data_IF_532639995181
#
_entry.id   IF_532639995181
#
_cell.length_a   1.000
_cell.length_b   1.000
_cell.length_c   1.000
_cell.angle_alpha   90.00
_cell.angle_beta   90.00
_cell.angle_gamma   90.00
#
_symmetry.space_group_name_H-M   'P 1'
#
loop_
_entity.id
_entity.type
_entity.pdbx_description
1 polymer ?
#
# COMPACT_ATOMS: atom_id res chain seq x y z
N UNK A 1 -12.93 -20.17 -16.08
CA UNK A 1 -13.74 -20.45 -14.94
C UNK A 1 -13.07 -19.58 -13.56
N UNK A 2 -13.83 -18.09 -13.30
CA UNK A 2 -13.09 -17.39 -12.16
C UNK A 2 -13.65 -18.15 -11.06
N UNK A 3 -13.16 -18.81 -9.98
CA UNK A 3 -13.48 -19.41 -8.89
C UNK A 3 -13.05 -18.02 -7.66
N UNK A 4 -14.35 -17.71 -7.52
CA UNK A 4 -14.96 -16.64 -6.58
C UNK A 4 -14.13 -16.82 -5.36
N UNK A 5 -14.62 -17.93 -4.46
CA UNK A 5 -14.16 -17.99 -2.92
C UNK A 5 -12.68 -18.14 -2.71
N UNK A 6 -11.55 -18.44 -3.42
CA UNK A 6 -10.38 -18.45 -3.54
C UNK A 6 -10.12 -16.73 -3.42
N UNK A 7 -10.41 -16.07 -4.30
CA UNK A 7 -9.74 -14.81 -4.44
C UNK A 7 -10.05 -13.92 -3.25
N UNK A 8 -11.50 -13.77 -2.50
CA UNK A 8 -12.03 -13.64 -1.34
C UNK A 8 -11.10 -14.13 -0.01
N UNK A 9 -10.67 -15.12 -0.09
CA UNK A 9 -9.99 -15.91 0.88
C UNK A 9 -8.80 -15.22 0.47
N UNK A 10 -7.78 -14.97 -0.33
CA UNK A 10 -6.29 -13.76 -0.58
C UNK A 10 -6.95 -12.63 -0.31
N UNK A 11 -7.89 -12.17 -0.42
CA UNK A 11 -8.38 -10.34 -0.16
C UNK A 11 -8.28 -10.52 1.38
N UNK A 12 -8.76 -11.39 1.90
CA UNK A 12 -8.89 -11.21 3.78
C UNK A 12 -7.47 -11.64 4.14
N UNK A 13 -6.90 -12.51 3.28
CA UNK A 13 -5.34 -13.02 3.90
C UNK A 13 -4.32 -11.62 3.08
N UNK A 14 -4.36 -10.87 2.13
CA UNK A 14 -3.76 -10.22 2.22
C UNK A 14 -4.24 -8.37 2.50
N UNK A 15 -5.51 -8.33 2.38
CA UNK A 15 -5.73 -6.87 2.67
C UNK A 15 -6.22 -6.65 3.98
N UNK A 16 -7.26 -7.20 4.63
CA UNK A 16 -7.93 -7.22 6.44
C UNK A 16 -7.14 -7.07 7.17
N UNK A 17 -5.72 -8.43 7.09
CA UNK A 17 -5.01 -8.86 7.97
C UNK A 17 -3.88 -7.82 8.02
N UNK A 18 -3.49 -7.22 7.06
CA UNK A 18 -2.95 -6.35 6.89
C UNK A 18 -3.71 -4.50 7.72
N UNK A 19 -5.02 -3.95 7.38
CA UNK A 19 -5.68 -3.02 8.02
C UNK A 19 -4.98 -2.39 9.19
N UNK A 20 -4.84 -3.41 10.58
CA UNK A 20 -4.43 -2.94 11.85
C UNK A 20 -3.18 -2.13 11.13
N UNK A 21 -1.84 -2.72 11.15
CA UNK A 21 -0.50 -1.84 10.40
C UNK A 21 -0.60 -0.93 10.28
N UNK A 22 -2.09 -0.95 8.71
CA UNK A 22 -1.78 0.42 7.88
C UNK A 22 -2.29 1.15 8.60
N UNK A 23 -3.97 1.29 9.49
CA UNK A 23 -4.64 2.25 10.28
C UNK A 23 -3.05 2.58 11.54
N UNK A 24 -2.54 2.21 12.19
CA UNK A 24 -1.98 2.76 13.11
C UNK A 24 -0.56 3.58 12.79
N UNK A 25 0.15 2.85 11.40
CA UNK A 25 1.17 3.34 10.58
C UNK A 25 0.79 4.84 9.85
N UNK A 26 -0.72 4.92 9.31
CA UNK A 26 -1.46 6.13 8.65
C UNK A 26 -1.46 7.29 9.82
N UNK A 27 -2.32 6.53 11.07
CA UNK A 27 -2.72 7.50 11.84
C UNK A 27 -1.14 8.54 12.14
N UNK A 28 -0.04 7.43 12.78
CA UNK A 28 1.00 8.34 13.14
C UNK A 28 1.33 9.00 11.90
N UNK A 29 1.57 8.44 10.46
CA UNK A 29 1.83 9.68 9.87
C UNK A 29 1.33 10.75 9.69
N UNK A 30 -0.13 11.18 10.04
CA UNK A 30 -1.05 12.29 9.68
C UNK A 30 -0.82 12.80 10.81
N UNK A 31 -0.05 12.68 12.41
CA UNK A 31 0.17 13.02 13.31
C UNK A 31 1.63 13.72 13.13
N UNK A 32 2.44 12.87 12.91
CA UNK A 32 3.75 13.24 12.45
C UNK A 32 3.56 14.54 11.71
N UNK A 33 3.09 14.50 9.82
CA UNK A 33 2.76 15.43 9.26
C UNK A 33 2.50 16.70 9.95
N UNK A 34 1.32 16.28 10.58
CA UNK A 34 0.61 17.65 11.01
C UNK A 34 1.48 18.50 12.18
N UNK A 35 2.06 17.77 13.11
CA UNK A 35 2.85 18.57 13.73
C UNK A 35 4.56 19.08 12.97
N UNK A 36 4.78 18.30 12.17
CA UNK A 36 6.00 19.40 11.33
C UNK A 36 5.43 20.50 10.49
N UNK A 37 4.60 20.21 9.82
CA UNK A 37 3.27 21.43 9.21
C UNK A 37 3.14 22.82 10.39
N UNK A 38 2.66 22.34 10.80
CA UNK A 38 2.34 23.17 12.27
C UNK A 38 3.49 24.16 12.75
N UNK A 39 4.82 23.50 13.18
CA UNK A 39 6.28 24.04 13.53
C UNK A 39 6.78 24.87 12.22
N UNK A 40 6.28 24.49 11.21
CA UNK A 40 6.90 25.01 9.55
C UNK A 40 6.26 26.53 9.50
N UNK A 41 4.72 26.33 9.70
CA UNK A 41 3.94 27.40 9.33
C UNK A 41 3.60 28.29 10.21
N UNK A 42 4.18 28.11 12.17
CA UNK A 42 3.83 28.94 13.01
C UNK A 42 4.97 30.07 12.81
N UNK A 43 6.19 29.71 11.95
CA UNK A 43 6.93 31.04 12.34
C UNK A 43 6.36 31.83 10.91
N UNK A 44 5.43 31.70 10.22
CA UNK A 44 5.25 32.27 9.20
C UNK A 44 3.82 32.76 9.42
N UNK A 45 2.86 32.48 10.42
CA UNK A 45 1.73 33.25 10.80
C UNK A 45 0.63 32.49 9.93
N UNK A 46 1.26 31.16 9.25
CA UNK A 46 0.44 30.83 8.51
C UNK A 46 -0.15 29.13 8.90
N UNK A 47 -0.50 28.81 10.51
CA UNK A 47 -0.91 27.59 10.09
C UNK A 47 -2.34 27.00 9.85
N UNK A 48 -3.17 28.01 9.61
CA UNK A 48 -4.42 27.56 8.91
C UNK A 48 -4.70 26.66 8.09
N UNK A 49 -3.04 26.78 7.07
CA UNK A 49 -2.60 26.07 6.14
C UNK A 49 -2.55 24.29 6.41
N UNK A 50 -2.14 24.02 7.72
CA UNK A 50 -2.02 23.02 7.89
C UNK A 50 -2.89 21.40 7.32
N UNK A 51 -4.31 21.76 7.73
CA UNK A 51 -5.52 20.89 7.28
C UNK A 51 -4.73 20.66 5.57
N UNK A 52 -4.62 21.95 5.06
CA UNK A 52 -4.76 21.77 3.37
C UNK A 52 -3.25 21.20 2.81
N UNK A 53 -1.92 20.90 3.98
CA UNK A 53 -1.02 20.74 3.15
C UNK A 53 -0.84 18.96 3.65
N UNK A 54 -1.36 18.78 4.61
CA UNK A 54 -1.56 17.03 5.26
C UNK A 54 -2.37 16.61 4.39
N UNK A 55 -3.74 17.17 3.86
CA UNK A 55 -4.30 16.60 3.01
C UNK A 55 -4.39 16.09 1.56
N UNK A 56 -3.51 17.18 1.12
CA UNK A 56 -3.06 17.02 -0.16
C UNK A 56 -1.70 15.81 -0.24
N UNK A 57 -0.72 16.05 0.68
CA UNK A 57 0.61 14.98 0.63
C UNK A 57 0.17 14.05 1.06
N UNK A 58 -1.00 13.43 1.82
CA UNK A 58 -1.25 12.39 1.98
C UNK A 58 -1.90 11.66 0.54
N UNK A 59 -3.02 12.37 0.40
CA UNK A 59 -3.39 11.77 -1.05
C UNK A 59 -2.71 11.61 -2.39
N UNK A 60 -2.10 12.34 -2.67
CA UNK A 60 -0.56 12.71 -3.67
C UNK A 60 0.24 11.51 -3.47
N UNK A 61 0.94 11.53 -2.53
CA UNK A 61 2.38 10.92 -2.73
C UNK A 61 2.07 9.82 -1.22
N UNK A 62 2.21 10.45 -0.02
CA UNK A 62 2.47 9.70 1.50
C UNK A 62 1.50 8.70 1.73
N UNK A 63 0.41 8.66 0.89
CA UNK A 63 -0.54 7.62 1.58
C UNK A 63 -0.26 6.35 0.47
N UNK A 64 -0.14 6.68 -0.68
CA UNK A 64 -0.27 5.45 -2.17
C UNK A 64 1.56 4.95 -1.72
N UNK A 65 2.30 5.53 -1.05
CA UNK A 65 3.70 5.16 -1.04
C UNK A 65 4.17 4.29 0.31
N UNK A 66 3.41 4.69 1.48
CA UNK A 66 3.55 3.88 2.86
C UNK A 66 3.09 2.93 2.88
N UNK A 67 1.55 3.00 2.48
CA UNK A 67 0.71 1.75 2.11
C UNK A 67 1.40 0.65 1.57
N UNK A 68 1.60 1.18 0.63
CA UNK A 68 2.63 -0.08 -0.56
C UNK A 68 3.63 -0.11 0.35
N UNK A 69 4.31 -0.05 1.32
CA UNK A 69 5.87 0.20 2.07
C UNK A 69 5.29 -1.19 2.86
N UNK A 70 4.20 -1.29 3.50
CA UNK A 70 3.54 -2.06 4.71
C UNK A 70 3.19 -3.23 4.18
N UNK A 71 2.59 -3.11 2.65
CA UNK A 71 1.86 -4.44 1.98
C UNK A 71 3.09 -4.99 1.47
N UNK A 72 3.96 -4.72 0.76
CA UNK A 72 5.25 -5.26 0.12
C UNK A 72 6.11 -5.92 1.90
N UNK A 73 5.77 -5.66 3.20
CA UNK A 73 7.14 -6.03 4.04
C UNK A 73 6.12 -7.00 4.40
N UNK A 74 4.67 -7.17 4.52
CA UNK A 74 3.82 -7.72 5.10
C UNK A 74 3.25 -8.81 4.51
N UNK A 75 2.43 -8.15 3.05
CA UNK A 75 1.84 -9.34 2.31
C UNK A 75 3.00 -9.63 1.29
N UNK A 76 3.27 -9.13 0.67
CA UNK A 76 4.21 -9.20 -0.16
C UNK A 76 5.05 -10.64 0.31
N UNK A 77 5.82 -10.23 1.40
CA UNK A 77 6.83 -11.16 1.50
C UNK A 77 5.69 -12.93 1.81
N UNK A 78 5.03 -12.27 2.54
CA UNK A 78 3.46 -13.14 2.65
C UNK A 78 3.58 -14.54 1.66
N UNK A 79 3.30 -14.02 0.15
CA UNK A 79 3.21 -14.40 -0.46
C UNK A 79 4.49 -15.08 -1.83
N UNK A 80 5.03 -14.74 -1.56
CA UNK A 80 6.51 -14.95 -1.85
C UNK A 80 6.97 -16.54 -1.04
N UNK A 81 6.91 -16.39 0.18
CA UNK A 81 7.00 -17.10 0.80
C UNK A 81 6.04 -18.46 1.36
N UNK A 82 4.86 -18.13 0.64
CA UNK A 82 3.82 -19.32 0.61
C UNK A 82 4.16 -20.77 -0.71
N UNK A 83 4.18 -19.08 -1.33
CA UNK A 83 5.09 -19.83 -3.03
C UNK A 83 5.96 -20.69 -3.11
N UNK A 84 7.39 -19.90 -2.19
CA UNK A 84 8.39 -20.89 -2.07
C UNK A 84 8.32 -21.97 -1.05
N UNK A 85 7.64 -22.08 0.05
CA UNK A 85 7.50 -23.47 0.51
C UNK A 85 6.35 -24.41 -0.58
N UNK A 86 5.77 -24.07 -1.01
CA UNK A 86 4.69 -24.96 -2.39
C UNK A 86 5.72 -25.32 -3.81
N UNK A 87 6.89 -24.27 -3.81
CA UNK A 87 7.99 -24.98 -4.50
C UNK A 87 8.64 -25.86 -4.09
N UNK A 88 8.98 -25.85 -2.50
CA UNK A 88 10.07 -26.91 -2.28
C UNK A 88 9.71 -28.00 -1.45
N UNK A 89 8.21 -27.86 -1.67
CA UNK A 89 6.86 -29.03 -1.41
C UNK A 89 6.87 -29.94 -2.33
N UNK A 90 7.26 -29.19 -3.75
CA UNK A 90 6.90 -30.24 -4.68
C UNK A 90 5.18 -30.13 -5.22
N UNK A 91 4.32 -29.22 -4.43
CA UNK A 91 2.87 -28.81 -4.57
C UNK A 91 2.85 -28.34 -5.66
N UNK A 92 3.30 -27.91 -6.21
CA UNK A 92 3.11 -27.05 -7.18
C UNK A 92 3.60 -28.12 -8.56
N UNK A 93 4.64 -29.01 -8.52
CA UNK A 93 4.93 -30.08 -9.21
C UNK A 93 3.77 -31.04 -9.50
N UNK A 94 2.99 -31.27 -8.15
CA UNK A 94 2.08 -32.13 -8.10
C UNK A 94 0.67 -31.67 -8.97
N UNK A 95 0.43 -30.41 -9.22
CA UNK A 95 -0.35 -29.86 -9.48
C UNK A 95 -0.37 -29.73 -10.78
N UNK A 96 0.67 -29.73 -11.36
CA UNK A 96 0.93 -30.10 -12.70
C UNK A 96 0.61 -31.61 -13.46
N UNK A 97 1.12 -32.14 -12.44
CA UNK A 97 0.79 -33.99 -12.66
C UNK A 97 -0.62 -34.35 -12.93
N UNK A 98 -1.45 -33.40 -11.52
CA UNK A 98 -2.60 -33.91 -11.49
C UNK A 98 -3.64 -32.71 -12.98
N UNK A 99 -2.84 -32.31 -14.06
CA UNK A 99 -3.79 -31.51 -14.79
C UNK A 99 -4.03 -30.15 -14.64
N UNK A 100 -3.53 -29.79 -13.78
CA UNK A 100 -4.01 -28.05 -13.29
C UNK A 100 -2.92 -27.40 -13.43
N UNK A 101 -3.36 -26.27 -13.91
CA UNK A 101 -2.33 -25.37 -14.10
C UNK A 101 -2.15 -24.55 -13.32
N UNK A 102 -0.90 -24.51 -12.62
CA UNK A 102 -0.37 -23.72 -11.40
C UNK A 102 -0.57 -22.36 -11.20
N UNK A 103 -0.84 -22.03 -12.69
CA UNK A 103 -0.94 -19.76 -12.64
C UNK A 103 -2.26 -19.40 -12.47
N UNK A 104 -2.88 -20.24 -12.80
CA UNK A 104 -4.95 -20.33 -12.87
C UNK A 104 -4.95 -20.30 -11.38
N UNK A 105 -4.47 -21.14 -10.80
CA UNK A 105 -4.97 -21.89 -9.69
C UNK A 105 -4.44 -21.01 -8.28
N UNK A 106 -3.12 -20.85 -8.32
CA UNK A 106 -2.03 -19.56 -7.08
C UNK A 106 -2.10 -18.61 -7.56
N UNK A 107 -1.94 -17.85 -8.74
CA UNK A 107 -1.45 -16.63 -9.16
C UNK A 107 -2.50 -15.92 -9.25
N UNK A 108 -3.22 -16.31 -9.87
CA UNK A 108 -4.75 -15.15 -10.50
C UNK A 108 -5.19 -15.23 -9.13
N UNK A 109 -5.78 -16.04 -8.31
CA UNK A 109 -6.70 -15.11 -7.38
C UNK A 109 -5.61 -14.05 -6.17
N UNK A 110 -4.62 -14.44 -5.88
CA UNK A 110 -3.37 -13.39 -5.42
C UNK A 110 -3.03 -11.89 -6.14
N UNK A 111 -3.01 -12.63 -7.72
CA UNK A 111 -2.79 -10.47 -8.20
C UNK A 111 -4.41 -10.25 -8.16
N UNK A 112 -5.22 -10.83 -8.20
CA UNK A 112 -6.30 -9.75 -8.61
C UNK A 112 -6.77 -9.22 -7.06
N UNK A 113 -6.22 -10.07 -5.92
CA UNK A 113 -6.71 -9.99 -4.46
C UNK A 113 -5.74 -8.25 -4.29
N UNK A 114 -4.49 -8.62 -4.67
CA UNK A 114 -3.54 -7.80 -4.70
C UNK A 114 -4.22 -6.34 -4.88
N UNK A 115 -4.12 -6.37 -6.05
CA UNK A 115 -5.06 -5.45 -7.34
C UNK A 115 -6.03 -4.56 -6.62
N UNK A 116 -6.90 -5.18 -6.18
CA UNK A 116 -7.84 -4.38 -5.68
C UNK A 116 -7.82 -3.77 -3.83
N UNK A 117 -7.29 -4.76 -3.24
CA UNK A 117 -6.76 -4.57 -1.71
C UNK A 117 -5.95 -3.60 -1.08
N UNK A 118 -4.99 -3.39 -2.32
CA UNK A 118 -3.94 -2.34 -1.80
C UNK A 118 -4.57 -0.79 -2.54
N UNK A 119 -5.14 -0.50 -3.63
CA UNK A 119 -6.01 0.73 -2.97
C UNK A 119 -7.36 0.96 -2.42
N UNK A 120 -8.16 -0.20 -2.10
CA UNK A 120 -8.48 -0.02 -0.70
C UNK A 120 -7.95 0.59 0.49
N UNK A 121 -7.07 -0.06 0.60
CA UNK A 121 -6.15 0.01 1.95
C UNK A 121 -5.51 1.59 1.83
N UNK A 122 -4.93 1.79 1.21
CA UNK A 122 -5.07 3.41 0.42
C UNK A 122 -5.49 4.30 0.92
N UNK A 123 -6.64 3.93 0.13
CA UNK A 123 -7.98 4.87 0.97
C UNK A 123 -8.40 4.87 2.12
N UNK A 124 -8.60 3.16 2.69
CA UNK A 124 -8.47 3.65 3.99
C UNK A 124 -7.53 4.02 4.85
N UNK A 125 -6.41 3.68 4.59
CA UNK A 125 -5.01 4.71 5.39
C UNK A 125 -4.93 6.60 4.90
N UNK A 126 -5.65 6.47 3.68
CA UNK A 126 -5.79 8.50 3.84
C UNK A 126 -6.56 8.65 4.77
N UNK A 127 -7.67 8.13 4.56
CA UNK A 127 -8.92 8.84 5.94
C UNK A 127 -8.09 8.90 7.36
N UNK A 128 -7.71 7.35 7.71
CA UNK A 128 -6.93 7.47 8.96
C UNK A 128 -6.02 8.70 9.34
N UNK A 129 -5.07 8.70 8.63
CA UNK A 129 -3.68 9.80 8.43
C UNK A 129 -4.88 11.07 8.51
N UNK A 130 -5.60 11.43 7.67
CA UNK A 130 -6.53 12.91 7.81
C UNK A 130 -7.01 13.04 9.31
N UNK A 131 -7.28 11.84 9.86
CA UNK A 131 -7.97 11.94 10.93
C UNK A 131 -7.02 12.08 12.07
N UNK A 132 -5.70 11.23 11.61
CA UNK A 132 -4.42 11.79 12.43
C UNK A 132 -3.99 13.13 12.86
N UNK A 133 -4.35 13.94 11.31
CA UNK A 133 -3.86 15.48 11.29
C UNK A 133 -4.91 15.94 12.04
N UNK A 134 -6.19 16.17 12.04
CA UNK A 134 -7.29 16.38 12.81
C UNK A 134 -7.07 16.60 14.85
N UNK A 135 -6.42 15.52 14.63
CA UNK A 135 -6.08 15.01 16.50
C UNK A 135 -5.17 16.47 16.74
N UNK A 136 -4.35 16.30 15.80
CA UNK A 136 -2.80 17.25 16.01
C UNK A 136 -3.83 19.08 15.99
N UNK A 137 -3.87 19.61 14.60
CA UNK A 137 -5.23 20.76 14.98
C UNK A 137 -6.12 20.99 15.94
N UNK A 138 -7.17 20.10 16.30
CA UNK A 138 -7.70 20.01 17.58
C UNK A 138 -7.05 20.20 18.97
N UNK A 139 -6.18 19.48 19.14
CA UNK A 139 -5.53 19.64 20.61
C UNK A 139 -4.48 20.41 20.72
N UNK A 140 -3.60 20.72 19.79
CA UNK A 140 -2.30 21.37 19.69
C UNK A 140 -2.76 23.02 19.12
N UNK A 141 -3.63 23.18 18.06
CA UNK A 141 -3.73 24.60 17.17
C UNK A 141 -5.27 25.05 17.68
N UNK A 142 -5.77 24.38 18.20
CA UNK A 142 -7.02 25.36 18.80
C UNK A 142 -8.18 25.34 17.77
N UNK A 143 -8.03 24.24 16.81
CA UNK A 143 -8.46 24.71 15.67
C UNK A 143 -9.85 23.68 15.55
N UNK A 144 -11.35 24.42 15.37
CA UNK A 144 -12.42 24.43 15.03
C UNK A 144 -12.55 22.60 14.20
N UNK A 145 -13.47 21.55 14.71
CA UNK A 145 -13.38 20.56 13.58
C UNK A 145 -13.91 21.07 12.33
N UNK A 146 -14.91 21.59 12.26
CA UNK A 146 -15.73 21.76 11.25
C UNK A 146 -14.98 22.87 10.59
N UNK A 147 -13.95 23.67 11.10
CA UNK A 147 -12.85 24.67 10.09
C UNK A 147 -11.56 24.14 9.79
N UNK A 148 -10.89 22.61 10.03
CA UNK A 148 -10.35 21.41 9.81
C UNK A 148 -10.69 20.94 8.50
N UNK A 149 -12.15 20.00 8.64
CA UNK A 149 -12.59 19.65 7.35
C UNK A 149 -12.91 20.28 6.10
N UNK A 150 -13.50 21.48 6.62
CA UNK A 150 -14.13 22.30 5.36
C UNK A 150 -12.58 22.68 4.60
N UNK A 151 -11.45 22.80 5.06
CA UNK A 151 -10.15 23.20 4.64
C UNK A 151 -9.97 22.27 3.82
N UNK A 152 -9.48 21.64 4.44
CA UNK A 152 -8.84 19.64 4.23
C UNK A 152 -9.80 19.28 2.61
N UNK A 153 -11.25 19.58 2.98
CA UNK A 153 -11.86 19.68 1.67
C UNK A 153 -12.01 20.33 0.78
N UNK A 154 -11.50 21.49 0.95
CA UNK A 154 -11.72 22.25 -0.14
C UNK A 154 -10.51 22.40 -0.92
N UNK A 155 -9.00 22.16 -0.07
CA UNK A 155 -7.76 21.47 -1.12
C UNK A 155 -8.07 20.71 -1.52
N UNK A 156 -8.41 19.62 -1.03
CA UNK A 156 -8.37 18.20 -2.36
C UNK A 156 -9.79 18.18 -3.29
N UNK A 157 -8.36 17.98 -4.25
CA UNK A 157 -9.24 17.95 -6.06
C UNK A 157 -9.59 16.20 -5.91
N UNK A 158 -10.28 16.08 -6.66
CA UNK A 158 -10.94 14.77 -7.27
C UNK A 158 -9.76 14.07 -7.51
N UNK A 159 -8.88 14.93 -8.45
CA UNK A 159 -7.56 14.24 -9.23
C UNK A 159 -6.75 14.18 -7.79
N UNK A 160 -6.57 14.34 -6.37
CA UNK A 160 -5.73 13.97 -6.29
C UNK A 160 -5.76 12.53 -5.81
N UNK A 161 -7.51 11.94 -5.31
CA UNK A 161 -7.57 10.91 -4.62
C UNK A 161 -7.49 9.78 -5.91
N UNK A 162 -8.14 10.32 -7.53
CA UNK A 162 -7.66 9.45 -8.76
C UNK A 162 -6.05 9.34 -8.78
N UNK A 163 -4.99 10.04 -8.62
CA UNK A 163 -4.03 9.90 -8.54
C UNK A 163 -3.12 9.05 -8.06
N UNK A 164 -3.74 9.16 -6.82
CA UNK A 164 -3.44 8.60 -5.51
C UNK A 164 -3.77 6.88 -5.70
N UNK A 165 -5.11 6.47 -6.38
CA UNK A 165 -5.64 5.44 -6.30
C UNK A 165 -4.77 4.60 -7.59
N UNK A 166 -4.26 5.53 -8.46
CA UNK A 166 -3.95 5.02 -9.61
C UNK A 166 -2.38 4.96 -9.46
N UNK A 167 -1.78 5.16 -8.74
CA UNK A 167 -0.32 5.02 -7.98
C UNK A 167 -0.64 3.86 -7.03
N UNK A 168 -1.39 3.13 -5.98
CA UNK A 168 -1.75 2.38 -5.60
C UNK A 168 -2.16 1.06 -6.45
N UNK A 169 -2.73 0.94 -7.35
CA UNK A 169 -3.10 -0.17 -8.28
C UNK A 169 -1.75 -0.23 -8.96
N UNK A 170 -0.95 0.59 -9.75
CA UNK A 170 0.84 0.48 -10.23
C UNK A 170 1.36 -0.79 -9.52
N UNK A 171 1.44 -0.14 -7.65
CA UNK A 171 2.04 -0.58 -7.26
C UNK A 171 1.69 -2.07 -6.77
N UNK A 172 0.28 -2.24 -6.71
CA UNK A 172 0.56 -3.50 -6.34
C UNK A 172 0.55 -4.37 -7.94
N UNK A 173 0.51 -4.23 -8.67
CA UNK A 173 0.84 -4.75 -9.84
C UNK A 173 2.42 -5.33 -9.74
N UNK A 174 3.11 -4.50 -9.57
CA UNK A 174 4.45 -4.60 -9.25
C UNK A 174 4.81 -5.67 -8.09
N UNK A 175 4.14 -5.47 -6.93
CA UNK A 175 4.59 -5.75 -5.75
C UNK A 175 3.93 -7.81 -5.92
N UNK A 176 3.08 -7.84 -6.33
CA UNK A 176 2.25 -8.95 -6.84
C UNK A 176 3.03 -9.84 -7.99
N UNK A 177 3.53 -9.45 -8.79
CA UNK A 177 4.35 -9.47 -10.05
C UNK A 177 5.73 -10.02 -9.60
N UNK A 178 6.28 -9.48 -8.65
CA UNK A 178 7.88 -9.50 -7.82
C UNK A 178 7.28 -11.16 -7.19
N UNK A 179 6.49 -10.78 -6.13
CA UNK A 179 6.40 -11.55 -5.03
C UNK A 179 6.03 -12.87 -5.35
N UNK A 180 5.16 -13.17 -6.86
CA UNK A 180 4.85 -14.23 -7.80
C UNK A 180 6.44 -15.34 -7.93
N UNK A 181 6.77 -14.25 -8.71
CA UNK A 181 7.93 -14.56 -9.49
C UNK A 181 9.19 -15.19 -8.68
N UNK A 182 9.47 -14.53 -7.60
CA UNK A 182 10.67 -14.94 -6.46
C UNK A 182 10.14 -16.02 -5.74
N UNK A 183 8.72 -16.41 -5.39
CA UNK A 183 8.27 -17.16 -4.83
C UNK A 183 8.45 -18.67 -5.98
N UNK A 184 8.36 -18.53 -6.93
CA UNK A 184 7.82 -19.78 -7.92
C UNK A 184 9.41 -19.89 -8.60
N UNK A 185 10.64 -19.61 -8.25
CA UNK A 185 12.22 -19.74 -8.58
C UNK A 185 12.54 -20.13 -6.98
N UNK A 186 11.97 -20.19 -6.34
CA UNK A 186 12.76 -20.70 -5.37
C UNK A 186 13.58 -21.87 -5.62
N UNK A 187 14.77 -21.94 -5.65
CA UNK A 187 15.96 -22.90 -5.29
C UNK A 187 16.81 -23.02 -3.26
N UNK A 188 16.78 -23.89 -3.58
CA UNK A 188 18.05 -24.65 -2.24
C UNK A 188 17.34 -24.90 -0.94
N UNK A 189 16.17 -25.02 -0.87
CA UNK A 189 15.11 -25.48 0.17
C UNK A 189 14.61 -24.89 1.18
N UNK A 190 14.33 -24.69 2.48
CA UNK A 190 13.79 -23.73 3.01
C UNK A 190 14.17 -22.53 3.10
N UNK A 191 15.87 -22.49 3.34
CA UNK A 191 16.88 -21.22 3.23
C UNK A 191 17.14 -20.28 1.63
N UNK A 192 16.33 -21.22 0.73
CA UNK A 192 16.43 -20.31 -0.23
C UNK A 192 14.82 -19.77 -0.42
N UNK A 193 13.51 -20.14 0.18
CA UNK A 193 12.49 -19.69 0.91
C UNK A 193 13.01 -18.33 1.05
N UNK A 194 13.57 -18.15 2.77
CA UNK A 194 14.21 -17.11 3.08
C UNK A 194 14.76 -16.07 2.20
N UNK A 195 15.53 -16.54 1.52
CA UNK A 195 16.86 -15.40 0.82
C UNK A 195 15.65 -14.52 -0.78
N UNK A 196 14.74 -15.59 -1.21
CA UNK A 196 14.22 -15.32 -2.35
C UNK A 196 12.98 -14.10 -1.68
N UNK A 197 12.01 -14.66 -0.37
CA UNK A 197 11.45 -13.37 0.08
C UNK A 197 11.78 -12.16 0.71
N UNK A 198 13.34 -12.11 1.17
CA UNK A 198 14.00 -10.68 1.22
C UNK A 198 14.41 -10.60 -0.32
N UNK A 199 14.95 -10.96 -0.91
CA UNK A 199 15.22 -10.23 -2.38
C UNK A 199 13.56 -9.59 -3.08
N UNK A 200 12.56 -10.45 -2.72
CA UNK A 200 11.21 -10.25 -2.96
C UNK A 200 10.69 -8.74 -2.77
N UNK A 201 11.13 -8.89 -1.85
CA UNK A 201 10.80 -7.44 -0.80
C UNK A 201 11.52 -6.10 -1.14
N UNK A 202 12.94 -6.36 -1.38
CA UNK A 202 13.81 -5.27 -2.04
C UNK A 202 13.49 -4.91 -3.03
N UNK A 203 13.23 -5.81 -4.05
CA UNK A 203 13.02 -5.52 -5.63
C UNK A 203 11.86 -4.64 -5.71
N UNK A 204 10.91 -5.38 -4.99
CA UNK A 204 9.48 -4.72 -4.99
C UNK A 204 9.48 -3.44 -4.41
N UNK A 205 10.53 -2.82 -3.36
CA UNK A 205 10.65 -1.54 -2.56
C UNK A 205 11.54 -0.35 -4.11
N UNK A 206 12.97 -1.01 -4.49
CA UNK A 206 13.64 -0.54 -5.54
C UNK A 206 12.23 0.09 -6.53
N UNK A 207 11.50 -1.39 -7.34
CA UNK A 207 10.89 -0.98 -8.45
C UNK A 207 9.73 0.08 -8.08
N UNK A 208 8.66 -0.05 -7.14
CA UNK A 208 8.08 0.73 -6.46
C UNK A 208 8.67 2.06 -6.09
N UNK A 209 9.51 2.56 -5.76
CA UNK A 209 10.24 3.80 -5.56
C UNK A 209 10.52 4.32 -7.17
N UNK A 210 11.52 3.82 -7.74
CA UNK A 210 11.31 4.34 -9.62
C UNK A 210 10.06 4.72 -10.53
N UNK A 211 8.93 3.42 -9.94
CA UNK A 211 7.51 3.77 -10.24
C UNK A 211 6.67 4.70 -9.60
N UNK A 212 7.09 4.90 -8.31
CA UNK A 212 6.88 6.31 -8.03
C UNK A 212 7.09 7.40 -8.47
N UNK A 213 8.38 7.95 -8.92
CA UNK A 213 9.22 8.98 -8.98
C UNK A 213 8.41 9.21 -10.72
N UNK A 214 8.46 8.35 -11.54
CA UNK A 214 8.13 8.40 -12.85
C UNK A 214 6.35 8.74 -12.76
N UNK A 215 5.63 8.05 -12.29
CA UNK A 215 4.37 8.73 -12.25
C UNK A 215 3.62 9.63 -11.18
N UNK A 216 4.89 9.91 -10.76
CA UNK A 216 4.66 11.68 -9.74
C UNK A 216 5.52 12.40 -10.87
N UNK A 217 6.21 12.43 -11.50
CA UNK A 217 6.62 13.06 -12.80
C UNK A 217 5.25 13.59 -13.84
N UNK A 218 5.01 12.32 -13.95
CA UNK A 218 3.61 12.38 -15.00
C UNK A 218 2.32 13.01 -14.63
N UNK A 219 2.19 12.87 -13.74
CA UNK A 219 1.25 13.56 -12.76
C UNK A 219 1.33 15.15 -12.54
N UNK A 220 2.41 15.44 -12.68
CA UNK A 220 2.98 17.06 -12.54
C UNK A 220 2.87 17.35 -13.55
N UNK A 221 2.95 17.41 -14.32
CA UNK A 221 3.65 18.05 -15.60
C UNK A 221 1.86 18.17 -16.57
N UNK A 222 0.80 17.69 -15.80
CA UNK A 222 -0.61 17.55 -16.66
C UNK A 222 -1.35 18.41 -16.01
#
# INVERSE_FOLDING_TARGET
MFKIPPIFRQMVSIGVRATPMVALTAFSIGVTLAMQAAHSLQELGAEIYVPDLVMVTLLRELGPVLIAVIVIGRSGSAVAAELGTMKVSEEIEALEVMAINPIGYLIVPRFLAMLIMLPVLTVLGNYIGVFGGWAVCHFALDTTTAGYILRALDSASAWDLYSGIIKSAVFAWIIITIACNAGLHVEGGAEGVGQATTAAVVQSLLAMLVSNAVLTSIFFFK
#
